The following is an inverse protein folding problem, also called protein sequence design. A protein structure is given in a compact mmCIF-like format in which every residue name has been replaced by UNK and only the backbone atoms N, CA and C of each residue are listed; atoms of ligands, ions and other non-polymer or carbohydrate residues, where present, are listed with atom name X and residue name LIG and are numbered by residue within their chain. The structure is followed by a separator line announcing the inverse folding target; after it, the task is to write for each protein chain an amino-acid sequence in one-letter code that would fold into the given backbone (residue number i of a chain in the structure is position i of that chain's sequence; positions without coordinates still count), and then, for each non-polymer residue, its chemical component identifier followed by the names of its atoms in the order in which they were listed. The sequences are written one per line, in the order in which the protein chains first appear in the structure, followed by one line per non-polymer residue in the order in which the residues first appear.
data_IF_669197756852
#
_entry.id   IF_669197756852
#
_cell.length_a   1.000
_cell.length_b   1.000
_cell.length_c   1.000
_cell.angle_alpha   90.00
_cell.angle_beta   90.00
_cell.angle_gamma   90.00
#
_symmetry.space_group_name_H-M   'P 1'
#
loop_
_entity.id
_entity.type
_entity.pdbx_description
1 polymer ?
#
# COMPACT_ATOMS: atom_id res chain seq x y z
N UNK A 1 13.66 31.99 -25.97
CA UNK A 1 12.37 30.71 -25.40
C UNK A 1 12.03 29.50 -26.38
N UNK A 2 12.91 28.54 -26.41
CA UNK A 2 12.52 27.28 -27.15
C UNK A 2 12.13 26.56 -26.21
N UNK A 3 10.80 26.11 -25.35
CA UNK A 3 9.75 25.07 -24.93
C UNK A 3 9.27 24.33 -26.19
N UNK A 4 9.38 23.22 -25.95
CA UNK A 4 8.97 21.74 -26.98
C UNK A 4 9.14 20.66 -26.66
N UNK A 5 9.63 20.16 -25.44
CA UNK A 5 10.08 18.92 -25.33
C UNK A 5 7.90 18.49 -24.39
N UNK A 6 7.34 17.40 -24.54
CA UNK A 6 6.68 17.16 -24.30
C UNK A 6 7.10 15.99 -22.86
N UNK A 7 6.70 16.25 -21.59
CA UNK A 7 7.71 16.03 -20.72
C UNK A 7 6.60 14.37 -21.04
N UNK A 8 7.80 13.18 -21.54
CA UNK A 8 7.32 12.05 -21.80
C UNK A 8 6.46 11.42 -20.49
N UNK A 9 5.57 11.33 -20.24
CA UNK A 9 5.21 10.62 -18.90
C UNK A 9 4.86 9.44 -18.63
N UNK A 10 6.48 8.44 -18.90
CA UNK A 10 6.74 7.23 -19.02
C UNK A 10 7.65 6.53 -17.90
N UNK A 11 8.46 7.26 -17.13
CA UNK A 11 9.35 6.82 -15.82
C UNK A 11 8.74 7.05 -14.94
N UNK A 12 7.42 6.81 -14.33
CA UNK A 12 7.50 7.13 -12.72
C UNK A 12 7.81 5.96 -12.10
N UNK A 13 8.55 5.21 -11.75
CA UNK A 13 8.45 4.24 -11.10
C UNK A 13 8.24 4.51 -9.57
N UNK A 14 7.04 4.16 -9.26
CA UNK A 14 6.40 4.90 -7.91
C UNK A 14 7.06 4.48 -7.01
N UNK A 15 7.82 5.26 -6.04
CA UNK A 15 8.79 4.66 -4.75
C UNK A 15 8.26 4.15 -3.98
N UNK A 16 8.78 2.60 -3.74
CA UNK A 16 8.64 1.36 -2.80
C UNK A 16 7.80 2.23 -1.64
N UNK A 17 6.49 2.51 -1.43
CA UNK A 17 5.91 3.65 -0.17
C UNK A 17 5.80 2.43 0.71
N UNK A 18 5.76 0.96 0.65
CA UNK A 18 5.54 -0.22 1.34
C UNK A 18 6.97 -1.43 1.57
N UNK A 19 7.64 -1.64 2.77
CA UNK A 19 8.29 -2.76 2.38
C UNK A 19 8.64 -3.85 3.07
N UNK A 20 8.91 -4.71 2.74
CA UNK A 20 9.04 -6.32 3.20
C UNK A 20 9.07 -6.37 4.77
N UNK A 21 8.77 -6.95 5.95
CA UNK A 21 8.83 -6.80 7.18
C UNK A 21 8.13 -5.14 7.73
N UNK A 22 8.18 -4.58 6.48
CA UNK A 22 7.63 -2.98 7.75
C UNK A 22 6.16 -3.57 8.17
N UNK A 23 6.30 -2.56 9.34
CA UNK A 23 5.18 -2.72 10.43
C UNK A 23 4.40 -1.22 9.63
N UNK A 24 3.12 -1.86 8.92
CA UNK A 24 2.33 -0.69 8.49
C UNK A 24 0.42 -0.60 8.85
N UNK A 25 0.23 0.33 9.00
CA UNK A 25 -1.22 0.60 9.40
C UNK A 25 -2.20 0.10 8.26
N UNK A 26 -2.92 -1.19 8.70
CA UNK A 26 -3.75 -1.39 7.51
C UNK A 26 -5.53 -1.72 8.19
N UNK A 27 -6.25 -0.73 6.76
CA UNK A 27 -7.53 -0.24 6.86
C UNK A 27 -8.24 -1.10 6.41
N UNK A 28 -9.26 -1.15 7.10
CA UNK A 28 -10.79 -2.09 7.05
C UNK A 28 -11.68 -1.45 7.13
N UNK A 29 -11.94 -1.21 6.00
CA UNK A 29 -13.73 -0.54 6.24
C UNK A 29 -14.77 -1.37 5.27
N UNK A 30 -16.48 -1.21 6.55
CA UNK A 30 -17.34 -2.33 5.94
C UNK A 30 -18.06 -1.59 6.45
N UNK A 31 -19.29 -1.52 5.60
CA UNK A 31 -20.82 -0.82 6.13
C UNK A 31 -20.71 0.59 6.88
N UNK A 32 -19.92 1.17 6.91
CA UNK A 32 -20.09 2.73 7.41
C UNK A 32 -18.55 2.50 9.02
N UNK A 33 -18.02 1.44 9.32
CA UNK A 33 -16.75 1.03 10.11
C UNK A 33 -15.75 1.12 9.91
N UNK A 34 -15.02 1.92 10.13
CA UNK A 34 -13.65 1.99 9.87
C UNK A 34 -12.74 1.53 10.81
N UNK A 35 -11.77 0.31 10.38
CA UNK A 35 -10.76 0.13 11.78
C UNK A 35 -9.68 -0.32 11.23
N UNK A 36 -8.72 0.41 12.21
CA UNK A 36 -7.47 0.60 11.96
C UNK A 36 -6.96 -0.65 12.66
N UNK A 37 -5.68 -1.38 12.21
CA UNK A 37 -4.95 -1.97 12.81
C UNK A 37 -3.56 -2.44 12.70
N UNK A 38 -2.11 -2.76 12.86
CA UNK A 38 -1.24 -2.74 12.29
C UNK A 38 -0.98 -4.03 12.27
N UNK A 39 -0.13 -4.28 10.78
CA UNK A 39 0.00 -5.09 10.41
C UNK A 39 1.47 -5.14 9.66
N UNK A 40 1.95 -6.51 9.57
CA UNK A 40 3.02 -6.24 9.29
C UNK A 40 3.53 -6.77 7.55
N UNK A 41 3.62 -5.78 6.53
CA UNK A 41 4.07 -6.39 5.17
C UNK A 41 4.77 -7.46 4.56
N UNK A 42 4.21 -8.26 4.27
CA UNK A 42 4.77 -9.33 3.36
C UNK A 42 5.14 -9.70 2.10
N UNK A 43 5.48 -8.10 1.71
CA UNK A 43 6.15 -8.01 0.50
C UNK A 43 6.22 -6.67 0.18
N UNK A 44 6.97 -6.21 -0.43
CA UNK A 44 6.90 -4.87 -1.52
C UNK A 44 5.96 -3.99 -1.94
N UNK A 45 5.80 -2.95 -1.81
CA UNK A 45 4.61 -2.28 -3.24
C UNK A 45 4.93 -0.93 -2.82
N UNK A 46 4.29 -0.15 -4.03
CA UNK A 46 4.00 1.18 -3.94
C UNK A 46 2.77 1.22 -4.37
N UNK A 47 2.71 2.91 -4.09
CA UNK A 47 1.14 3.24 -3.91
C UNK A 47 0.18 2.06 -5.40
N UNK A 48 -1.24 1.93 -4.72
CA UNK A 48 -1.79 1.13 -5.66
C UNK A 48 -1.50 -0.11 -6.25
N UNK A 49 -0.51 -0.39 -5.17
CA UNK A 49 -0.14 -1.81 -5.66
C UNK A 49 -0.85 -2.83 -4.63
N UNK A 50 -1.22 -3.89 -5.33
CA UNK A 50 -1.93 -5.30 -4.26
C UNK A 50 -1.24 -5.99 -3.17
N UNK A 51 -0.98 -5.78 -1.85
CA UNK A 51 0.48 -6.28 -1.21
C UNK A 51 -0.19 -7.61 -0.28
N UNK A 52 0.42 -8.44 0.10
CA UNK A 52 0.09 -9.37 1.01
C UNK A 52 0.57 -8.62 2.25
N UNK A 53 0.11 -8.92 3.52
CA UNK A 53 -0.07 -8.39 4.72
C UNK A 53 -0.49 -9.23 5.86
N UNK A 54 0.29 -9.24 6.82
CA UNK A 54 0.09 -10.09 7.63
C UNK A 54 0.01 -9.89 8.91
N UNK A 55 -1.36 -9.90 10.04
CA UNK A 55 -1.83 -9.92 10.99
C UNK A 55 -0.70 -10.07 12.11
N UNK A 56 -0.05 -10.08 12.85
CA UNK A 56 1.05 -10.35 14.21
C UNK A 56 0.21 -11.06 15.21
N UNK A 57 -1.45 -10.37 15.16
CA UNK A 57 -2.43 -11.26 16.69
C UNK A 57 -2.94 -12.41 15.86
N UNK A 58 -3.60 -12.97 15.05
CA UNK A 58 -4.24 -13.43 14.66
C UNK A 58 -3.35 -14.35 13.55
N UNK A 59 -2.03 -13.85 13.38
CA UNK A 59 -1.51 -14.60 12.02
C UNK A 59 -1.81 -14.90 10.74
N UNK A 60 -3.00 -14.12 10.55
CA UNK A 60 -3.52 -14.53 9.17
C UNK A 60 -3.31 -13.28 7.86
N UNK A 61 -2.93 -13.43 7.14
CA UNK A 61 -2.36 -13.06 5.79
C UNK A 61 -3.54 -12.86 4.87
N UNK A 62 -3.56 -11.35 4.77
CA UNK A 62 -4.68 -10.51 3.84
C UNK A 62 -4.30 -9.91 2.78
N UNK A 63 -4.52 -9.51 1.72
CA UNK A 63 -4.27 -8.92 1.01
C UNK A 63 -4.87 -7.45 0.97
N UNK A 64 -4.04 -6.26 0.89
CA UNK A 64 -4.35 -5.15 0.48
C UNK A 64 -3.95 -3.96 -0.24
N UNK A 65 -4.75 -3.29 -0.46
CA UNK A 65 -4.26 -2.04 -1.49
C UNK A 65 -2.79 -1.05 -0.74
N UNK A 66 -1.70 -0.80 -1.37
CA UNK A 66 -1.09 0.30 -1.07
C UNK A 66 -1.57 1.79 -0.97
N UNK A 67 -2.00 2.16 -0.33
CA UNK A 67 -2.79 3.85 -0.18
C UNK A 67 -1.85 4.41 -0.10
N UNK A 68 -0.71 4.81 0.83
CA UNK A 68 0.38 5.50 1.01
C UNK A 68 1.61 5.34 1.88
N UNK A 69 2.39 5.88 2.39
CA UNK A 69 3.69 5.11 2.96
C UNK A 69 3.31 4.41 4.22
N UNK A 70 3.76 3.22 4.37
CA UNK A 70 3.23 2.91 5.95
C UNK A 70 1.58 2.48 6.10
N UNK A 71 0.89 2.74 5.03
CA UNK A 71 -0.59 2.67 4.76
C UNK A 71 -1.43 1.26 3.45
N UNK A 72 -2.53 0.99 4.14
CA UNK A 72 -3.09 -0.32 3.18
C UNK A 72 -4.29 -0.27 3.87
N UNK A 73 -4.97 -0.45 2.45
CA UNK A 73 -6.52 -0.91 2.81
C UNK A 73 -6.69 -2.74 2.33
N UNK A 74 -7.59 -2.90 3.15
CA UNK A 74 -7.64 -4.46 3.19
C UNK A 74 -8.46 -4.64 2.01
N UNK A 75 -8.22 -5.40 0.76
CA UNK A 75 -9.39 -5.70 -0.25
C UNK A 75 -10.53 -7.18 0.41
N UNK A 76 -11.64 -6.96 0.75
CA UNK A 76 -12.12 -8.08 0.73
C UNK A 76 -12.50 -9.10 0.00
#
# INVERSE_FOLDING_TARGET
IRAGQPLTARSVEMPRLVRRGQEVTMVYESRGLRITHRAVAAQDGAAGDEISVRNPESQQTLQALVMGEGLVRVLR
#
